data_IF_978593383945
#
_entry.id   IF_978593383945
#
_cell.length_a   1.000
_cell.length_b   1.000
_cell.length_c   1.000
_cell.angle_alpha   90.00
_cell.angle_beta   90.00
_cell.angle_gamma   90.00
#
_symmetry.space_group_name_H-M   'P 1'
#
loop_
_entity.id
_entity.type
_entity.pdbx_description
1 polymer ?
#
# COMPACT_ATOMS: atom_id res chain seq x y z
N UNK A 1 7.22 -3.47 13.49
CA UNK A 1 6.05 -3.27 12.82
C UNK A 1 4.67 -3.87 14.10
N UNK A 2 3.71 -3.20 14.18
CA UNK A 2 2.34 -4.00 15.04
C UNK A 2 1.68 -4.41 14.64
N UNK A 3 0.87 -5.07 14.63
CA UNK A 3 -0.44 -5.37 13.72
C UNK A 3 -1.66 -5.39 15.01
N UNK A 4 -2.71 -5.42 14.59
CA UNK A 4 -3.84 -5.29 15.27
C UNK A 4 -4.46 -7.27 15.94
N UNK A 5 -4.71 -7.11 17.22
CA UNK A 5 -4.53 -8.76 17.56
C UNK A 5 -5.46 -9.38 16.86
N UNK A 6 -6.88 -8.48 16.91
CA UNK A 6 -8.25 -9.24 16.56
C UNK A 6 -8.31 -9.44 14.71
N UNK A 7 -7.61 -8.02 14.25
CA UNK A 7 -7.98 -8.13 12.50
C UNK A 7 -6.83 -8.00 11.74
N UNK A 8 -5.76 -8.75 12.38
CA UNK A 8 -4.64 -8.65 12.04
C UNK A 8 -3.78 -7.23 11.04
N UNK A 9 -4.63 -6.29 11.14
CA UNK A 9 -4.72 -5.42 10.40
C UNK A 9 -3.44 -4.43 11.24
N UNK A 10 -2.76 -3.63 10.17
CA UNK A 10 -1.19 -2.61 10.69
C UNK A 10 -2.30 -2.05 11.60
N UNK A 11 -1.26 -1.58 12.91
CA UNK A 11 -1.54 -0.55 13.70
C UNK A 11 -0.94 0.77 13.51
N UNK A 12 -1.77 1.76 13.16
CA UNK A 12 -1.29 3.09 12.36
C UNK A 12 -0.63 3.90 13.95
N UNK A 13 0.20 4.65 14.09
CA UNK A 13 0.49 6.18 15.18
C UNK A 13 -0.07 6.56 15.23
N UNK A 14 -1.13 7.28 16.31
CA UNK A 14 -1.80 8.23 15.73
C UNK A 14 -1.63 9.58 17.37
N UNK A 15 -1.29 10.44 17.58
CA UNK A 15 -1.45 11.55 18.65
C UNK A 15 -0.57 10.64 20.01
N UNK A 16 0.29 9.36 19.62
CA UNK A 16 1.01 9.24 20.83
C UNK A 16 0.65 7.79 20.77
N UNK A 17 -0.62 7.04 20.07
CA UNK A 17 -1.02 5.84 20.69
C UNK A 17 -1.04 5.20 19.15
N UNK A 18 -1.17 3.56 19.50
CA UNK A 18 -1.47 2.81 17.83
C UNK A 18 -2.56 2.73 18.08
N UNK A 19 -3.14 2.86 16.63
CA UNK A 19 -4.90 2.64 15.97
C UNK A 19 -4.86 1.67 15.07
N UNK A 20 -6.27 0.63 15.38
CA UNK A 20 -6.14 0.36 14.14
C UNK A 20 -7.15 0.58 13.82
N UNK A 21 -7.37 0.97 11.86
CA UNK A 21 -8.43 1.49 11.57
C UNK A 21 -9.60 0.39 11.93
N UNK A 22 -9.18 -0.63 11.09
CA UNK A 22 -10.54 -1.81 10.86
C UNK A 22 -11.41 -2.17 12.26
N UNK A 23 -10.61 -2.45 12.97
CA UNK A 23 -11.45 -2.56 14.69
C UNK A 23 -11.40 -1.71 15.09
N UNK A 24 -11.17 0.09 15.15
CA UNK A 24 -11.38 1.42 15.52
C UNK A 24 -10.77 1.25 16.97
N UNK A 25 -9.70 0.57 17.09
CA UNK A 25 -9.15 0.09 18.88
C UNK A 25 -8.05 1.10 19.12
N UNK A 26 -7.58 1.38 19.89
CA UNK A 26 -6.19 2.19 20.55
C UNK A 26 -5.82 1.77 21.61
N UNK A 27 -4.31 1.31 21.18
CA UNK A 27 -3.41 0.50 22.01
C UNK A 27 -2.08 1.74 21.85
N UNK A 28 -1.78 1.43 23.45
CA UNK A 28 -0.66 2.29 23.97
C UNK A 28 0.77 1.87 23.33
N UNK A 29 1.29 2.73 22.50
CA UNK A 29 2.54 3.18 21.90
C UNK A 29 3.31 3.09 23.02
N UNK A 30 4.56 1.92 23.19
CA UNK A 30 5.55 1.90 23.97
C UNK A 30 6.74 2.68 23.07
N UNK A 31 7.68 3.54 22.94
CA UNK A 31 8.24 4.10 22.74
C UNK A 31 9.91 3.71 22.76
N UNK A 32 9.89 2.50 23.34
CA UNK A 32 10.69 2.18 23.61
C UNK A 32 11.11 1.18 22.70
N UNK A 33 10.42 0.80 21.58
CA UNK A 33 10.51 -0.58 21.13
C UNK A 33 10.65 0.46 19.33
N UNK A 34 11.81 0.28 19.11
CA UNK A 34 12.29 0.62 17.40
C UNK A 34 11.37 0.09 16.09
N UNK A 35 9.71 -0.08 16.48
CA UNK A 35 8.85 -1.11 15.41
C UNK A 35 8.26 0.37 14.80
N UNK A 36 8.92 1.98 14.74
CA UNK A 36 8.20 2.52 14.02
C UNK A 36 8.83 3.54 14.15
N UNK A 37 10.34 3.57 13.16
CA UNK A 37 10.95 5.07 12.95
C UNK A 37 11.19 5.55 11.70
N UNK A 38 10.07 6.89 12.11
CA UNK A 38 10.00 8.01 11.24
C UNK A 38 11.15 8.47 10.42
N UNK A 39 11.63 7.76 9.65
CA UNK A 39 12.90 7.70 8.79
C UNK A 39 12.63 9.34 7.96
N UNK A 40 11.80 9.89 7.44
CA UNK A 40 11.89 11.11 6.65
C UNK A 40 10.16 11.97 7.61
N UNK A 41 9.67 12.90 7.58
CA UNK A 41 8.79 14.01 7.62
C UNK A 41 8.72 14.62 6.22
N UNK A 42 7.56 13.90 5.22
CA UNK A 42 7.30 14.75 3.85
C UNK A 42 6.53 15.69 3.94
N UNK A 43 6.71 17.17 4.07
CA UNK A 43 5.75 18.10 4.21
C UNK A 43 5.32 18.30 2.63
N UNK A 44 3.86 18.44 2.24
CA UNK A 44 3.43 19.07 1.37
C UNK A 44 3.16 20.12 1.68
N UNK A 45 3.54 21.46 0.36
CA UNK A 45 3.27 22.61 0.34
C UNK A 45 2.23 22.70 -0.23
N UNK A 46 0.78 23.15 0.32
CA UNK A 46 -0.13 23.48 -0.33
C UNK A 46 -0.27 24.03 -2.07
N UNK A 47 0.67 24.51 -2.60
CA UNK A 47 1.23 25.07 -3.86
C UNK A 47 2.22 23.46 -4.60
N UNK A 48 2.38 22.94 -4.04
CA UNK A 48 3.00 21.46 -4.70
C UNK A 48 1.85 20.77 -5.23
N UNK A 49 1.86 20.93 -6.40
CA UNK A 49 1.05 20.28 -7.40
C UNK A 49 2.41 19.06 -8.19
N UNK A 50 1.93 17.80 -7.76
CA UNK A 50 2.79 17.08 -8.75
C UNK A 50 2.00 16.31 -9.82
N UNK A 51 2.22 16.92 -11.18
CA UNK A 51 1.18 16.54 -12.05
C UNK A 51 1.07 15.15 -12.33
N UNK A 52 -0.27 14.97 -12.24
CA UNK A 52 -0.44 13.48 -12.61
C UNK A 52 -0.07 13.12 -13.70
N UNK A 53 0.68 12.61 -14.26
CA UNK A 53 1.42 12.24 -15.39
C UNK A 53 0.09 11.09 -15.83
N UNK A 54 -0.92 11.65 -16.41
CA UNK A 54 -1.47 10.32 -17.38
C UNK A 54 -0.90 9.62 -18.52
N UNK A 55 0.65 9.07 -18.43
CA UNK A 55 0.25 8.29 -19.67
C UNK A 55 -0.65 7.96 -20.38
N UNK A 56 -0.66 8.10 -21.68
CA UNK A 56 -1.75 7.56 -22.38
C UNK A 56 -1.39 6.37 -22.38
N UNK A 57 -2.33 5.30 -21.75
CA UNK A 57 -2.21 3.69 -21.91
C UNK A 57 -1.70 3.38 -23.40
N UNK A 58 -0.57 2.95 -23.08
CA UNK A 58 0.30 2.56 -24.77
C UNK A 58 -1.07 2.03 -25.57
N UNK A 59 -2.11 2.37 -26.69
CA UNK A 59 -3.00 1.95 -27.19
C UNK A 59 -3.02 1.03 -27.61
N UNK A 60 -1.90 0.32 -27.69
CA UNK A 60 -1.72 -1.23 -28.23
C UNK A 60 -0.52 -2.10 -27.62
N UNK A 61 -0.43 -2.00 -26.03
CA UNK A 61 0.06 -3.26 -25.54
C UNK A 61 -1.03 -4.08 -25.09
N UNK A 62 -1.91 -4.50 -25.75
CA UNK A 62 -2.22 -5.46 -26.12
C UNK A 62 -1.79 -6.79 -26.27
N UNK A 63 -1.69 -8.06 -25.32
CA UNK A 63 -0.93 -8.99 -25.56
C UNK A 63 -1.50 -9.71 -26.81
N UNK A 64 -0.50 -10.16 -27.82
CA UNK A 64 -0.67 -10.73 -28.83
C UNK A 64 -1.44 -11.65 -28.63
N UNK A 65 -2.79 -12.29 -29.47
CA UNK A 65 -2.96 -13.37 -29.98
C UNK A 65 -2.08 -14.83 -29.20
N UNK A 66 -0.84 -14.68 -29.95
CA UNK A 66 -0.05 -15.42 -29.54
C UNK A 66 0.40 -15.57 -28.58
N UNK A 67 0.84 -14.66 -27.59
CA UNK A 67 0.85 -14.62 -26.09
C UNK A 67 -0.44 -15.02 -25.29
N UNK A 68 -1.38 -14.52 -25.57
CA UNK A 68 -2.60 -15.40 -25.04
C UNK A 68 -2.65 -16.57 -25.02
N UNK A 69 -2.49 -17.27 -26.34
CA UNK A 69 -2.83 -18.97 -26.80
C UNK A 69 -1.54 -19.16 -25.66
N UNK A 70 -0.37 -19.06 -25.95
CA UNK A 70 0.68 -19.52 -24.73
C UNK A 70 0.72 -19.65 -24.06
N UNK A 71 0.10 -18.67 -23.06
CA UNK A 71 -0.86 -18.39 -21.47
C UNK A 71 -1.26 -19.51 -20.92
N UNK A 72 -2.60 -19.76 -22.06
CA UNK A 72 -3.59 -20.74 -21.71
C UNK A 72 -3.03 -21.89 -22.09
N UNK A 73 -2.16 -22.47 -23.09
CA UNK A 73 -1.29 -23.54 -22.85
C UNK A 73 -0.64 -24.17 -21.79
N UNK A 74 0.30 -23.02 -21.36
CA UNK A 74 1.25 -23.24 -20.37
C UNK A 74 0.72 -23.47 -19.18
N UNK A 75 -0.96 -22.55 -18.70
CA UNK A 75 -1.52 -22.56 -17.76
C UNK A 75 -2.88 -23.70 -17.90
N UNK A 76 -2.90 -24.63 -18.94
CA UNK A 76 -3.70 -25.70 -19.09
C UNK A 76 -5.34 -25.07 -18.76
N UNK A 77 -5.62 -23.80 -19.11
CA UNK A 77 -6.56 -23.04 -18.31
C UNK A 77 -7.68 -23.27 -19.68
N UNK A 78 -7.92 -24.35 -20.19
CA UNK A 78 -8.74 -25.05 -20.94
C UNK A 78 -10.46 -25.55 -20.14
#
# INVERSE_FOLDING_TARGET
>A
MKFCPDCANILIPRNGNLVCRACKKEFKFDHNTNDYMIVKKIKHLENEFEPIILKKALKNNRNSQQDREAYEEFFNVM
#
